data_IF_030044049002
#
_entry.id   IF_030044049002
#
_cell.length_a   1.000
_cell.length_b   1.000
_cell.length_c   1.000
_cell.angle_alpha   90.00
_cell.angle_beta   90.00
_cell.angle_gamma   90.00
#
_symmetry.space_group_name_H-M   'P 1'
#
loop_
_entity.id
_entity.type
_entity.pdbx_description
1 polymer ?
#
# COMPACT_ATOMS: atom_id res chain seq x y z
N UNK A 1 -10.27 -5.38 -4.39
CA UNK A 1 -9.31 -5.72 -2.81
C UNK A 1 -8.58 -7.09 -3.12
N UNK A 2 -8.51 -8.06 -3.72
CA UNK A 2 -8.11 -9.18 -3.25
C UNK A 2 -6.61 -9.04 -4.13
N UNK A 3 -6.83 -8.43 -5.85
CA UNK A 3 -5.49 -8.49 -6.60
C UNK A 3 -4.25 -7.60 -6.17
N UNK A 4 -5.03 -6.37 -5.03
CA UNK A 4 -3.87 -5.79 -4.68
C UNK A 4 -3.73 -6.38 -3.48
N UNK A 5 -3.73 -7.27 -2.37
CA UNK A 5 -3.46 -7.65 -1.05
C UNK A 5 -1.78 -9.16 -2.29
N UNK A 6 -2.63 -9.41 -3.17
CA UNK A 6 -1.42 -10.51 -3.63
C UNK A 6 -0.28 -9.67 -4.28
N UNK A 7 -0.52 -8.52 -4.71
CA UNK A 7 0.54 -7.64 -5.29
C UNK A 7 1.59 -7.34 -4.15
N UNK A 8 0.93 -7.16 -2.74
CA UNK A 8 1.61 -6.32 -1.55
C UNK A 8 2.34 -7.53 -1.07
N UNK A 9 1.99 -8.57 -1.18
CA UNK A 9 2.00 -9.75 -0.60
C UNK A 9 3.39 -10.79 -1.37
N UNK A 10 3.50 -10.64 -2.49
CA UNK A 10 4.25 -11.09 -3.63
C UNK A 10 5.54 -9.89 -3.44
N UNK A 11 5.45 -9.00 -3.36
CA UNK A 11 6.08 -7.59 -2.81
C UNK A 11 7.07 -7.61 -1.92
N UNK A 12 6.39 -7.74 -0.34
CA UNK A 12 7.21 -8.29 0.57
C UNK A 12 7.60 -9.60 0.81
N UNK A 13 7.58 -10.74 0.21
CA UNK A 13 8.17 -11.91 0.13
C UNK A 13 9.41 -11.62 -0.87
N UNK A 14 9.43 -10.35 -1.63
CA UNK A 14 10.71 -10.59 -2.35
C UNK A 14 11.93 -9.84 -1.88
N UNK A 15 11.47 -9.01 -1.00
CA UNK A 15 11.93 -7.98 -0.22
C UNK A 15 12.84 -8.83 1.27
N UNK A 16 12.35 -10.03 1.49
CA UNK A 16 12.64 -10.94 2.53
C UNK A 16 13.81 -11.76 1.76
N UNK A 17 13.63 -12.25 0.79
CA UNK A 17 14.99 -13.15 0.15
C UNK A 17 15.99 -12.15 -0.13
N UNK A 18 16.39 -10.69 -0.29
CA UNK A 18 17.32 -9.78 -0.20
C UNK A 18 17.51 -9.45 0.89
N UNK A 19 17.10 -9.89 1.67
CA UNK A 19 17.68 -9.42 3.44
C UNK A 19 18.22 -10.38 3.96
N UNK A 20 18.24 -11.97 3.35
CA UNK A 20 18.59 -12.93 3.70
C UNK A 20 20.63 -13.03 3.44
N UNK A 21 20.78 -12.19 2.46
CA UNK A 21 22.03 -12.54 1.75
C UNK A 21 23.36 -11.35 3.05
N UNK A 22 23.30 -11.88 3.89
CA UNK A 22 24.23 -11.70 5.12
C UNK A 22 25.53 -11.39 4.35
N UNK A 23 26.34 -10.80 4.45
CA UNK A 23 27.80 -11.22 3.98
C UNK A 23 28.33 -12.01 5.32
N UNK A 24 29.31 -13.07 4.80
CA UNK A 24 29.48 -13.84 5.02
C UNK A 24 30.66 -13.37 6.35
N UNK A 25 30.50 -13.44 7.53
CA UNK A 25 31.14 -12.95 8.64
C UNK A 25 31.77 -14.52 8.98
N UNK A 26 33.40 -13.77 8.58
CA UNK A 26 34.71 -15.08 8.78
C UNK A 26 35.20 -14.41 10.14
N UNK A 27 34.46 -14.99 10.95
CA UNK A 27 35.21 -15.42 12.72
C UNK A 27 36.20 -15.80 12.48
N UNK A 28 37.50 -16.00 11.75
CA UNK A 28 38.58 -16.56 12.42
C UNK A 28 39.26 -15.33 13.11
N UNK A 29 39.83 -15.59 14.36
CA UNK A 29 41.00 -14.84 14.88
C UNK A 29 42.21 -14.56 13.62
N UNK A 30 41.67 -13.53 13.32
CA UNK A 30 42.79 -13.04 11.70
C UNK A 30 43.95 -11.90 13.49
N UNK A 31 45.01 -12.51 13.55
CA UNK A 31 46.47 -11.88 13.79
C UNK A 31 46.27 -10.95 12.25
N UNK A 32 45.72 -9.34 12.86
CA UNK A 32 45.96 -8.79 11.56
C UNK A 32 47.30 -8.62 10.81
N UNK A 33 47.71 -9.18 10.03
CA UNK A 33 49.23 -9.33 9.75
C UNK A 33 49.22 -7.75 9.28
N UNK A 34 49.96 -6.62 9.93
CA UNK A 34 49.81 -5.76 9.13
C UNK A 34 50.86 -5.39 8.87
N UNK A 35 51.17 -4.07 7.43
CA UNK A 35 52.03 -4.30 6.74
C UNK A 35 53.31 -3.48 7.96
N UNK A 36 54.54 -3.93 8.33
CA UNK A 36 55.39 -3.55 9.36
C UNK A 36 55.69 -4.43 10.30
N UNK A 37 54.92 -5.76 10.24
CA UNK A 37 54.79 -6.83 11.30
C UNK A 37 55.37 -7.54 10.92
N UNK A 38 56.71 -8.12 10.79
CA UNK A 38 57.66 -9.00 10.56
C UNK A 38 57.52 -10.26 11.37
N UNK A 39 57.43 -9.96 12.39
CA UNK A 39 57.16 -11.36 13.23
C UNK A 39 56.03 -12.09 13.58
N UNK A 40 55.23 -11.48 12.78
CA UNK A 40 53.54 -11.97 12.96
C UNK A 40 52.69 -12.20 14.02
N UNK A 41 53.55 -11.45 14.62
CA UNK A 41 52.84 -11.28 16.37
C UNK A 41 51.44 -10.17 16.10
N UNK A 42 50.75 -9.63 15.35
CA UNK A 42 50.40 -8.37 15.48
C UNK A 42 50.31 -7.15 15.99
N UNK A 43 51.59 -6.66 16.63
CA UNK A 43 51.92 -5.69 17.20
C UNK A 43 53.33 -4.99 16.70
N UNK A 44 53.03 -3.80 15.76
CA UNK A 44 54.05 -2.87 14.89
C UNK A 44 54.86 -2.68 16.18
N UNK A 45 56.06 -2.79 16.74
CA UNK A 45 57.01 -2.53 18.09
C UNK A 45 58.93 -2.28 17.00
N UNK A 46 59.34 -2.08 17.89
CA UNK A 46 61.08 -2.33 17.76
C UNK A 46 61.42 -3.62 17.69
N UNK A 47 60.10 -5.00 18.06
CA UNK A 47 60.94 -6.27 18.05
C UNK A 47 60.79 -6.77 16.48
N UNK A 48 59.97 -6.13 15.73
CA UNK A 48 59.72 -6.49 13.79
C UNK A 48 60.94 -5.95 13.28
N UNK A 49 61.65 -4.45 13.65
CA UNK A 49 63.46 -4.49 13.26
C UNK A 49 64.34 -5.36 13.65
N UNK A 50 63.89 -5.58 14.79
CA UNK A 50 65.04 -6.32 15.29
C UNK A 50 65.07 -7.91 14.85
N UNK A 51 63.74 -8.47 14.63
CA UNK A 51 63.31 -9.75 13.94
C UNK A 51 64.02 -9.75 12.66
N UNK A 52 63.49 -8.98 11.93
CA UNK A 52 63.67 -8.68 10.12
C UNK A 52 65.37 -8.28 9.62
N UNK A 53 66.26 -7.62 10.73
CA UNK A 53 67.42 -7.60 11.16
C UNK A 53 68.24 -8.88 11.29
N UNK A 54 67.55 -9.82 12.21
CA UNK A 54 68.10 -11.11 12.81
C UNK A 54 68.33 -12.21 11.56
N UNK A 55 67.31 -11.98 10.39
CA UNK A 55 66.67 -13.06 9.57
C UNK A 55 67.90 -12.52 8.67
N UNK A 56 68.40 -10.88 8.30
CA UNK A 56 68.98 -10.54 6.92
C UNK A 56 70.54 -11.11 7.39
N UNK A 57 71.04 -11.15 8.68
CA UNK A 57 72.13 -10.79 8.69
C UNK A 57 72.70 -12.01 9.68
N UNK A 58 71.87 -12.95 10.25
CA UNK A 58 71.94 -13.77 11.46
C UNK A 58 71.40 -15.10 10.79
N UNK A 59 70.75 -15.52 9.67
CA UNK A 59 69.86 -16.40 9.60
C UNK A 59 69.12 -16.87 9.89
N UNK A 60 68.35 -15.80 10.59
CA UNK A 60 66.99 -16.31 11.27
C UNK A 60 65.57 -17.20 10.40
N UNK A 61 64.52 -17.25 11.03
CA UNK A 61 63.70 -17.75 10.04
C UNK A 61 62.96 -16.82 9.51
N UNK A 62 62.58 -16.91 8.22
CA UNK A 62 61.59 -16.37 6.96
C UNK A 62 60.92 -15.00 7.73
N UNK A 63 60.72 -13.63 7.28
CA UNK A 63 59.73 -12.98 7.66
C UNK A 63 58.00 -13.50 7.57
N UNK A 64 57.20 -13.06 7.91
CA UNK A 64 55.92 -12.68 7.41
C UNK A 64 56.15 -12.03 6.31
N UNK A 65 54.69 -12.48 5.05
CA UNK A 65 55.17 -12.49 3.97
C UNK A 65 53.90 -10.57 3.89
N UNK A 66 54.49 -10.23 3.78
CA UNK A 66 54.08 -8.49 2.94
C UNK A 66 52.24 -8.53 2.13
N UNK A 67 51.89 -8.41 3.21
CA UNK A 67 50.37 -8.38 2.37
C UNK A 67 50.30 -6.93 1.98
N UNK A 68 50.63 -7.17 0.37
CA UNK A 68 49.91 -5.81 -0.53
C UNK A 68 48.28 -6.15 -0.89
N UNK A 69 47.54 -5.30 -0.41
CA UNK A 69 45.67 -5.59 -1.04
C UNK A 69 45.96 -5.54 -2.68
N UNK A 70 45.43 -7.18 -2.03
CA UNK A 70 44.95 -7.63 -3.57
C UNK A 70 44.77 -6.47 -4.31
N UNK A 71 45.18 -6.92 -5.82
CA UNK A 71 45.09 -5.49 -6.85
C UNK A 71 43.90 -4.66 -6.54
N UNK A 72 44.73 -3.33 -5.58
CA UNK A 72 43.40 -2.36 -5.42
C UNK A 72 42.74 -1.99 -7.11
N UNK A 73 43.26 -1.82 -7.96
CA UNK A 73 42.52 -1.85 -9.86
C UNK A 73 41.76 -2.50 -9.77
N UNK A 74 41.82 -4.12 -9.70
CA UNK A 74 40.34 -4.77 -9.82
C UNK A 74 39.36 -4.24 -8.51
N UNK A 75 39.94 -3.97 -7.64
CA UNK A 75 38.64 -3.97 -6.34
C UNK A 75 38.03 -2.81 -7.06
N UNK A 76 38.65 -1.46 -7.33
CA UNK A 76 38.30 -0.18 -8.26
C UNK A 76 37.66 -0.40 -9.11
N UNK A 77 37.68 -1.45 -10.27
CA UNK A 77 37.15 -1.91 -10.99
C UNK A 77 35.52 -2.51 -10.77
N UNK A 78 35.68 -3.08 -10.08
CA UNK A 78 34.49 -3.87 -9.10
C UNK A 78 33.49 -2.92 -8.59
N UNK A 79 33.69 -2.09 -7.89
CA UNK A 79 33.13 -0.79 -7.62
C UNK A 79 32.39 -0.09 -8.05
N UNK A 80 33.17 0.67 -9.46
CA UNK A 80 32.97 1.52 -10.40
C UNK A 80 31.56 0.81 -11.24
N UNK A 81 32.02 -0.80 -11.58
CA UNK A 81 31.02 -1.58 -12.40
C UNK A 81 29.31 -1.47 -11.45
N UNK A 82 29.93 -2.01 -10.04
CA UNK A 82 28.70 -1.52 -9.10
C UNK A 82 27.81 -0.31 -8.90
N UNK A 83 28.77 0.59 -9.24
CA UNK A 83 28.40 2.10 -9.01
C UNK A 83 27.35 2.80 -10.25
N UNK A 84 28.08 2.06 -11.35
CA UNK A 84 27.13 1.97 -12.60
C UNK A 84 25.94 1.85 -12.63
N UNK A 85 25.89 0.07 -12.36
CA UNK A 85 24.40 -0.54 -11.97
C UNK A 85 23.42 -0.05 -11.03
N UNK A 86 23.98 0.63 -9.99
CA UNK A 86 22.91 0.87 -9.22
C UNK A 86 22.87 2.86 -9.52
N UNK A 87 23.30 2.91 -10.24
CA UNK A 87 23.01 4.49 -10.93
C UNK A 87 21.72 4.06 -12.36
N UNK A 88 21.93 3.40 -12.57
CA UNK A 88 21.11 2.60 -13.62
C UNK A 88 19.87 2.20 -13.73
N UNK A 89 19.75 1.42 -12.32
CA UNK A 89 18.63 0.95 -11.15
C UNK A 89 18.13 1.88 -10.65
N UNK A 90 18.86 3.23 -10.46
CA UNK A 90 18.18 4.74 -10.03
C UNK A 90 17.00 4.83 -10.63
N UNK A 91 18.20 5.49 -12.03
CA UNK A 91 17.24 6.12 -13.43
C UNK A 91 15.92 5.55 -13.43
N UNK A 92 15.87 4.00 -13.57
CA UNK A 92 15.23 2.93 -13.97
C UNK A 92 13.88 3.09 -12.99
N UNK A 93 13.82 3.17 -11.92
CA UNK A 93 13.05 3.54 -10.26
C UNK A 93 12.47 4.90 -10.33
N UNK A 94 13.68 6.17 -11.15
CA UNK A 94 12.49 7.45 -11.06
C UNK A 94 11.79 7.31 -11.95
N UNK A 95 11.96 7.18 -13.04
CA UNK A 95 10.92 6.75 -14.24
C UNK A 95 10.06 6.30 -14.09
N UNK A 96 10.12 4.87 -12.83
CA UNK A 96 8.75 4.51 -12.41
C UNK A 96 7.98 4.96 -11.19
N UNK A 97 8.73 6.37 -11.14
CA UNK A 97 7.84 6.98 -10.06
C UNK A 97 7.29 7.92 -11.01
N UNK A 98 8.02 8.69 -11.76
CA UNK A 98 7.06 9.28 -12.84
C UNK A 98 6.12 8.70 -12.95
N UNK A 99 5.94 7.73 -13.68
CA UNK A 99 4.99 7.07 -14.40
C UNK A 99 3.89 6.45 -13.47
N UNK A 100 3.84 6.25 -11.81
CA UNK A 100 3.28 6.34 -11.01
C UNK A 100 2.17 7.64 -10.56
N UNK A 101 3.12 8.53 -10.51
CA UNK A 101 2.36 9.89 -10.01
C UNK A 101 1.46 10.40 -11.17
N UNK A 102 1.87 10.22 -12.36
CA UNK A 102 0.96 10.48 -13.79
C UNK A 102 -0.13 9.08 -13.57
N UNK A 103 -0.41 8.46 -13.02
CA UNK A 103 -1.64 7.13 -12.85
C UNK A 103 -2.12 8.11 -11.84
N UNK A 104 -1.62 8.39 -10.54
CA UNK A 104 -2.16 8.49 -9.10
C UNK A 104 -2.90 9.89 -9.45
N UNK A 105 -2.28 10.92 -10.63
CA UNK A 105 -3.20 12.18 -11.19
C UNK A 105 -4.08 11.72 -11.59
N UNK A 106 -4.02 10.62 -12.66
CA UNK A 106 -5.40 10.25 -13.52
C UNK A 106 -6.66 9.95 -13.05
N UNK A 107 -6.18 9.21 -12.02
CA UNK A 107 -7.39 8.24 -10.96
C UNK A 107 -7.65 9.30 -9.99
N UNK A 108 -7.03 10.40 -9.81
CA UNK A 108 -7.78 11.59 -8.78
C UNK A 108 -8.68 12.25 -9.44
N UNK A 109 -8.32 12.21 -10.41
CA UNK A 109 -9.00 13.12 -11.98
C UNK A 109 -10.28 12.42 -11.97
N UNK A 110 -10.55 11.19 -12.19
CA UNK A 110 -11.72 10.05 -11.96
C UNK A 110 -12.35 10.63 -11.38
N UNK A 111 -11.61 10.03 -9.77
CA UNK A 111 -13.03 10.14 -8.54
C UNK A 111 -13.06 11.43 -8.10
N UNK A 112 -12.86 12.57 -9.02
CA UNK A 112 -13.41 13.86 -8.69
C UNK A 112 -15.06 14.00 -9.38
N UNK A 113 -14.43 13.54 -11.21
CA UNK A 113 -15.61 13.32 -11.59
C UNK A 113 -16.81 12.64 -11.46
N UNK A 114 -16.30 11.25 -10.70
CA UNK A 114 -17.29 10.69 -10.13
C UNK A 114 -18.18 10.96 -9.08
N UNK A 115 -17.24 11.68 -8.40
CA UNK A 115 -17.84 12.60 -7.08
C UNK A 115 -18.74 13.54 -7.46
N UNK A 116 -18.58 14.15 -8.17
CA UNK A 116 -19.20 15.02 -8.61
C UNK A 116 -20.63 14.94 -9.61
N UNK A 117 -20.34 13.58 -10.62
CA UNK A 117 -21.81 12.78 -10.86
C UNK A 117 -22.59 12.35 -9.88
N UNK A 118 -21.71 11.85 -8.55
CA UNK A 118 -22.78 11.73 -7.35
C UNK A 118 -23.44 12.67 -6.52
N UNK A 119 -22.94 13.94 -7.04
CA UNK A 119 -23.41 15.30 -5.94
C UNK A 119 -24.49 15.42 -7.04
N UNK A 120 -24.64 15.09 -8.62
CA UNK A 120 -25.66 15.80 -9.13
C UNK A 120 -26.98 14.93 -8.95
N UNK A 121 -26.56 13.81 -9.04
CA UNK A 121 -27.34 12.54 -9.25
C UNK A 121 -28.33 11.99 -7.30
N UNK A 122 -26.97 13.12 -6.39
CA UNK A 122 -27.88 12.89 -4.80
C UNK A 122 -29.30 14.36 -4.71
N UNK A 123 -28.58 15.33 -5.91
CA UNK A 123 -29.67 16.31 -5.83
C UNK A 123 -31.12 16.19 -6.44
N UNK A 124 -30.32 15.46 -7.79
CA UNK A 124 -31.76 14.97 -8.50
C UNK A 124 -32.67 14.41 -7.77
N UNK A 125 -32.22 13.13 -7.03
CA UNK A 125 -33.20 12.66 -5.80
C UNK A 125 -34.19 13.28 -4.99
N UNK A 126 -33.16 14.28 -4.42
CA UNK A 126 -33.62 15.28 -3.41
C UNK A 126 -34.86 15.84 -3.90
N UNK A 127 -34.70 16.63 -4.89
CA UNK A 127 -35.83 17.58 -5.36
C UNK A 127 -36.47 16.52 -6.67
N UNK A 128 -37.47 14.90 -6.22
CA UNK A 128 -37.55 13.95 -6.45
C UNK A 128 -39.12 13.74 -5.69
N UNK A 129 -37.78 13.57 -4.37
CA UNK A 129 -38.31 13.39 -3.02
C UNK A 129 -39.49 14.90 -2.65
N UNK A 130 -38.85 15.99 -3.13
CA UNK A 130 -39.77 17.22 -2.62
C UNK A 130 -40.93 16.60 -3.53
N UNK A 131 -40.80 16.59 -5.06
CA UNK A 131 -42.11 16.56 -5.81
C UNK A 131 -42.96 15.42 -5.36
N UNK A 132 -42.47 14.02 -4.87
CA UNK A 132 -43.27 13.04 -4.41
C UNK A 132 -43.70 14.09 -3.20
N UNK A 133 -43.24 14.27 -2.61
CA UNK A 133 -44.21 14.92 -1.04
C UNK A 133 -44.90 15.59 -1.61
N UNK A 134 -44.70 16.65 -2.47
CA UNK A 134 -45.66 17.45 -3.30
C UNK A 134 -47.15 16.61 -3.78
N UNK A 135 -46.94 15.91 -4.85
CA UNK A 135 -48.22 14.64 -4.70
C UNK A 135 -48.77 14.20 -3.94
N UNK A 136 -48.45 12.97 -3.08
CA UNK A 136 -49.00 13.09 -1.61
C UNK A 136 -49.60 14.45 -1.00
N UNK A 137 -49.35 15.43 -1.09
CA UNK A 137 -50.35 15.97 0.01
C UNK A 137 -50.96 16.37 -1.31
N UNK A 138 -51.34 16.39 -2.55
CA UNK A 138 -52.24 17.07 -3.45
C UNK A 138 -52.92 15.70 -3.27
N UNK A 139 -53.17 14.72 -3.06
CA UNK A 139 -53.79 13.18 -3.01
C UNK A 139 -54.43 13.08 -1.90
N UNK A 140 -53.52 13.38 -0.51
CA UNK A 140 -54.42 13.58 0.90
C UNK A 140 -55.28 14.25 0.58
N UNK A 141 -55.26 15.95 0.20
CA UNK A 141 -56.63 17.08 0.06
C UNK A 141 -57.54 16.14 -0.75
N UNK A 142 -57.05 15.74 -1.99
CA UNK A 142 -57.93 15.10 -3.11
C UNK A 142 -58.95 14.15 -2.08
N UNK A 143 -58.52 13.34 -1.45
CA UNK A 143 -59.01 11.80 -0.76
C UNK A 143 -59.87 12.99 0.24
N UNK A 144 -59.97 13.74 0.94
CA UNK A 144 -60.59 14.23 2.28
C UNK A 144 -61.76 14.99 1.40
N UNK A 145 -61.84 15.82 0.15
CA UNK A 145 -62.56 16.09 -0.31
C UNK A 145 -63.61 15.04 -0.65
N UNK A 146 -63.03 13.94 -1.37
CA UNK A 146 -63.62 13.12 -2.26
C UNK A 146 -65.00 11.90 -0.57
N UNK A 147 -64.21 12.13 0.88
CA UNK A 147 -64.96 11.74 1.75
C UNK A 147 -65.84 12.77 2.22
N UNK A 148 -65.75 14.26 2.07
CA UNK A 148 -66.94 15.22 2.14
C UNK A 148 -67.59 14.72 1.18
N UNK A 149 -67.46 14.53 -0.24
CA UNK A 149 -68.83 14.26 -0.92
C UNK A 149 -69.78 13.16 -0.74
N UNK A 150 -68.57 11.71 -0.01
CA UNK A 150 -69.60 10.52 0.30
C UNK A 150 -70.32 10.56 1.76
N UNK A 151 -70.32 11.69 2.46
CA UNK A 151 -70.85 12.11 3.37
C UNK A 151 -72.37 12.80 3.04
N UNK A 152 -71.96 13.43 1.67
CA UNK A 152 -73.23 14.11 1.65
C UNK A 152 -74.41 13.47 1.20
N UNK A 153 -73.85 12.44 0.17
CA UNK A 153 -74.62 11.28 -0.27
C UNK A 153 -75.68 11.14 0.66
N UNK A 154 -77.24 11.46 0.28
CA UNK A 154 -78.45 10.77 0.86
C UNK A 154 -78.42 9.08 1.43
N UNK A 155 -78.03 9.11 2.81
CA UNK A 155 -78.55 7.57 2.92
C UNK A 155 -79.80 6.82 2.53
N UNK A 156 -79.55 5.62 1.42
CA UNK A 156 -80.72 4.91 1.11
C UNK A 156 -81.85 4.64 2.04
N UNK A 157 -83.14 5.13 1.38
CA UNK A 157 -84.29 5.35 2.25
C UNK A 157 -84.38 3.79 3.31
N UNK A 158 -84.30 3.66 4.01
CA UNK A 158 -85.01 2.67 4.95
C UNK A 158 -85.87 2.01 4.23
N UNK A 159 -85.30 0.34 3.84
CA UNK A 159 -86.12 -0.65 3.49
C UNK A 159 -87.48 -0.43 4.46
N UNK A 160 -88.66 -0.77 3.42
CA UNK A 160 -90.33 -0.62 4.34
C UNK A 160 -89.34 -1.79 5.07
N UNK A 161 -90.15 -1.46 6.56
CA UNK A 161 -90.54 -2.61 7.61
C UNK A 161 -91.41 -3.43 7.00
N UNK A 162 -90.91 -4.84 7.15
CA UNK A 162 -92.00 -6.00 6.80
C UNK A 162 -93.19 -6.00 7.29
N UNK A 163 -94.13 -5.66 6.80
CA UNK A 163 -95.57 -5.35 6.99
C UNK A 163 -96.21 -6.46 8.80
N UNK A 164 -96.65 -6.12 9.21
CA UNK A 164 -97.37 -7.45 10.57
C UNK A 164 -97.78 -8.15 10.06
N UNK A 165 -96.79 -9.65 10.43
CA UNK A 165 -97.88 -10.81 10.09
C UNK A 165 -99.16 -10.23 10.65
N UNK A 166 -100.19 -10.78 9.78
CA UNK A 166 -101.52 -10.85 10.39
C UNK A 166 -101.37 -12.20 11.21
N UNK A 167 -102.14 -11.28 12.60
CA UNK A 167 -102.39 -11.87 13.79
C UNK A 167 -103.42 -13.13 13.72
N UNK A 168 -102.87 -14.38 13.58
CA UNK A 168 -103.75 -15.23 13.53
C UNK A 168 -104.61 -15.63 14.83
N UNK A 169 -105.97 -14.57 14.53
CA UNK A 169 -107.26 -14.68 15.23
C UNK A 169 -107.94 -16.29 15.74
N UNK A 170 -107.78 -15.42 17.38
CA UNK A 170 -108.62 -16.63 18.17
C UNK A 170 -109.00 -15.92 19.08
#
# INVERSE_FOLDING_TARGET
MVRLFAAVLGLSLCLLMVSSISPVAFGGDVVEVVNGDTNGDGERDISDATYYLRWLFRGGPDPVAIICPEDLGAMVTELEGALSAANDALAAVSSENETLAGQAAGLEAELVAANDSLVVATTANSVKDEEIAALQAELAVANASLVECEAGLPEPEPEPEPEPEPDPGN
#
